data_IF_810829066347
#
_entry.id   IF_810829066347
#
_cell.length_a   1.000
_cell.length_b   1.000
_cell.length_c   1.000
_cell.angle_alpha   90.00
_cell.angle_beta   90.00
_cell.angle_gamma   90.00
#
_symmetry.space_group_name_H-M   'P 1'
#
loop_
_entity.id
_entity.type
_entity.pdbx_description
1 polymer ?
#
# COMPACT_ATOMS: atom_id res chain seq x y z
N UNK A 1 12.27 -14.29 -2.27
CA UNK A 1 11.92 -12.41 -1.95
C UNK A 1 13.74 -12.07 -1.53
N UNK A 2 13.96 -10.22 -2.27
CA UNK A 2 14.99 -9.81 -2.01
C UNK A 2 14.62 -8.16 -2.07
N UNK A 3 15.44 -7.69 -1.19
CA UNK A 3 15.19 -6.04 -1.58
C UNK A 3 16.02 -5.46 -2.65
N UNK A 4 15.71 -4.52 -3.29
CA UNK A 4 16.25 -3.68 -4.00
C UNK A 4 16.24 -2.45 -4.18
N UNK A 5 17.08 -1.77 -4.34
CA UNK A 5 17.17 -0.52 -4.97
C UNK A 5 16.98 0.20 -5.86
N UNK A 6 16.82 -0.39 -7.23
CA UNK A 6 16.41 -0.22 -7.89
C UNK A 6 14.64 -0.37 -7.98
N UNK A 7 13.84 0.88 -8.67
CA UNK A 7 12.64 0.76 -8.86
C UNK A 7 12.04 -1.18 -9.54
N UNK A 8 10.86 -1.46 -8.56
CA UNK A 8 10.78 -2.91 -9.38
C UNK A 8 9.27 -2.76 -9.41
N UNK A 9 8.29 -4.18 -10.02
CA UNK A 9 7.17 -3.88 -9.86
C UNK A 9 6.18 -3.98 -8.59
N UNK A 10 6.94 -4.30 -7.63
CA UNK A 10 6.38 -4.46 -5.73
C UNK A 10 7.28 -3.55 -5.15
N UNK A 11 6.60 -2.71 -4.31
CA UNK A 11 6.82 -2.01 -3.35
C UNK A 11 6.16 -2.47 -1.91
N UNK A 12 7.24 -3.17 -0.91
CA UNK A 12 6.97 -3.10 0.31
C UNK A 12 6.31 -2.11 1.07
N UNK A 13 5.61 -1.39 1.85
CA UNK A 13 5.49 -0.69 2.59
C UNK A 13 4.75 -0.34 4.03
N UNK A 14 5.19 -0.42 5.40
CA UNK A 14 4.17 -0.42 6.23
C UNK A 14 2.49 -0.27 6.46
N UNK A 15 2.31 -1.42 7.02
CA UNK A 15 0.55 -1.77 6.90
C UNK A 15 0.48 -1.25 8.62
N UNK A 16 -0.75 -0.94 8.50
CA UNK A 16 -1.58 -0.51 9.83
C UNK A 16 -2.93 -0.58 10.17
N UNK A 17 -3.55 -1.24 11.16
CA UNK A 17 -4.76 -1.38 11.54
C UNK A 17 -5.41 -0.85 13.03
N UNK A 18 -6.49 -0.65 12.79
CA UNK A 18 -7.51 -0.20 13.80
C UNK A 18 -8.05 -1.18 14.73
N UNK A 19 -7.81 -2.43 14.37
CA UNK A 19 -8.05 -4.14 15.29
C UNK A 19 -7.90 -4.23 16.32
N UNK A 20 -8.55 -4.53 17.55
CA UNK A 20 -8.18 -5.00 18.44
C UNK A 20 -8.07 -6.58 18.56
N UNK A 21 -8.20 -7.20 17.13
CA UNK A 21 -7.98 -8.75 17.06
C UNK A 21 -7.34 -8.95 16.10
N UNK A 22 -6.92 -8.35 15.36
CA UNK A 22 -6.23 -8.51 13.86
C UNK A 22 -4.76 -7.97 13.57
N UNK A 23 -4.00 -7.86 12.81
CA UNK A 23 -3.22 -7.83 13.01
C UNK A 23 -2.73 -7.13 11.51
N UNK A 24 -2.01 -6.38 10.85
CA UNK A 24 -1.00 -5.68 9.79
C UNK A 24 0.16 -5.17 9.96
N UNK A 25 0.92 -5.81 9.53
CA UNK A 25 2.51 -5.19 9.54
C UNK A 25 3.01 -4.39 8.45
N UNK A 26 2.06 -5.01 7.29
CA UNK A 26 3.12 -4.61 5.83
C UNK A 26 2.09 -4.54 4.91
N UNK A 27 2.10 -3.90 3.94
CA UNK A 27 1.16 -3.86 2.90
C UNK A 27 2.48 -4.39 1.42
N UNK A 28 2.25 -5.06 0.45
CA UNK A 28 2.79 -5.15 -0.96
C UNK A 28 1.90 -4.46 -1.92
N UNK A 29 2.35 -3.41 -2.77
CA UNK A 29 1.65 -2.58 -4.03
C UNK A 29 2.70 -3.28 -5.11
N UNK A 30 1.33 -3.43 -5.86
CA UNK A 30 2.04 -4.27 -7.36
C UNK A 30 1.72 -3.16 -8.34
N UNK A 31 2.86 -2.38 -8.67
CA UNK A 31 3.11 -0.75 -9.02
C UNK A 31 3.80 -1.17 -10.28
N UNK A 32 2.51 -1.81 -11.49
CA UNK A 32 2.96 -1.83 -13.09
C UNK A 32 3.26 -0.78 -13.78
N UNK A 33 3.66 -0.21 -14.84
CA UNK A 33 3.55 0.40 -15.69
C UNK A 33 1.60 0.78 -15.96
N UNK A 34 1.22 -0.15 -15.79
CA UNK A 34 -0.23 0.28 -16.13
C UNK A 34 -0.83 1.13 -14.94
N UNK A 35 -0.36 0.39 -13.78
CA UNK A 35 -0.89 1.25 -12.33
C UNK A 35 0.17 3.18 -12.67
N UNK A 36 1.01 3.11 -12.90
CA UNK A 36 1.86 4.47 -13.16
C UNK A 36 1.42 5.12 -13.97
N UNK A 37 0.55 4.66 -15.10
CA UNK A 37 -0.34 5.13 -16.24
C UNK A 37 -1.73 5.96 -15.17
N UNK A 38 -1.83 5.15 -14.93
CA UNK A 38 -3.21 5.16 -13.71
C UNK A 38 -2.73 6.61 -12.90
N UNK A 39 -2.32 6.28 -12.33
CA UNK A 39 -1.76 7.77 -10.94
C UNK A 39 -1.06 8.84 -11.77
N UNK A 40 -0.40 8.71 -12.87
CA UNK A 40 -0.59 10.13 -13.34
C UNK A 40 -1.51 10.76 -13.95
N UNK A 41 -2.76 10.17 -14.29
CA UNK A 41 -3.59 10.55 -14.75
C UNK A 41 -4.47 11.03 -13.57
N UNK A 42 -3.93 10.55 -12.09
CA UNK A 42 -5.20 11.08 -11.15
C UNK A 42 -3.93 12.09 -10.46
N UNK A 43 -3.09 11.96 -10.34
CA UNK A 43 -1.87 13.21 -10.11
C UNK A 43 -2.32 14.91 -10.98
N UNK A 44 -2.82 14.38 -12.37
CA UNK A 44 -3.39 15.66 -13.14
C UNK A 44 -4.71 16.36 -12.73
N UNK A 45 -5.35 15.04 -12.02
CA UNK A 45 -6.73 15.87 -11.53
C UNK A 45 -6.63 16.56 -10.31
N UNK A 46 -5.80 16.21 -9.39
CA UNK A 46 -5.30 16.65 -8.09
C UNK A 46 -4.28 18.02 -8.39
N UNK A 47 -3.78 18.38 -9.45
CA UNK A 47 -3.66 19.86 -9.57
C UNK A 47 -4.88 20.58 -9.94
N UNK A 48 -5.59 20.08 -10.75
CA UNK A 48 -6.50 20.74 -10.62
C UNK A 48 -7.73 21.29 -9.25
N UNK A 49 -7.66 20.72 -8.47
CA UNK A 49 -8.12 20.95 -7.23
C UNK A 49 -7.38 21.32 -6.36
N UNK A 50 -5.82 21.60 -6.00
CA UNK A 50 -5.18 21.56 -4.71
C UNK A 50 -5.38 22.82 -4.56
N UNK A 51 -5.74 23.82 -4.96
CA UNK A 51 -6.49 25.03 -4.20
C UNK A 51 -7.60 24.82 -3.02
N UNK A 52 -8.36 23.69 -3.82
CA UNK A 52 -9.62 23.69 -2.89
C UNK A 52 -9.23 23.49 -0.43
N UNK A 53 -9.83 24.61 -0.80
CA UNK A 53 -9.36 23.75 0.88
C UNK A 53 -10.03 23.37 1.63
N UNK A 54 -11.05 22.77 1.41
CA UNK A 54 -12.33 21.64 1.72
C UNK A 54 -12.29 20.58 1.35
N UNK A 55 -11.07 20.20 0.13
CA UNK A 55 -11.05 19.17 -0.37
C UNK A 55 -9.67 18.36 0.44
N UNK A 56 -10.18 16.73 1.23
CA UNK A 56 -9.56 16.26 2.23
C UNK A 56 -8.73 15.71 1.28
N UNK A 57 -8.93 14.55 0.34
CA UNK A 57 -8.48 13.52 -0.81
C UNK A 57 -9.01 13.63 -1.94
N UNK A 58 -8.84 12.88 -2.46
CA UNK A 58 -9.81 12.19 -4.02
C UNK A 58 -9.84 10.67 -3.59
N UNK A 59 -10.92 10.00 -3.33
CA UNK A 59 -10.80 8.83 -3.10
C UNK A 59 -11.24 8.00 -4.52
N UNK A 60 -10.18 6.65 -4.57
CA UNK A 60 -10.52 5.89 -6.15
C UNK A 60 -10.63 4.88 -5.89
N UNK A 61 -11.35 3.60 -6.23
CA UNK A 61 -11.54 2.02 -5.85
C UNK A 61 -10.25 1.66 -6.37
N UNK A 62 -9.50 1.05 -5.90
CA UNK A 62 -8.04 0.72 -6.42
C UNK A 62 -7.66 -0.74 -5.72
N UNK A 63 -7.52 -1.69 -6.57
CA UNK A 63 -7.02 -2.85 -5.65
C UNK A 63 -5.63 -3.46 -6.18
N UNK A 64 -4.62 -2.55 -6.01
CA UNK A 64 -3.14 -2.81 -6.34
C UNK A 64 -2.34 -3.65 -5.37
N UNK A 65 -3.22 -3.47 -4.38
CA UNK A 65 -1.98 -4.07 -2.53
C UNK A 65 -2.75 -4.78 -1.96
N UNK A 66 -2.30 -5.45 -1.58
CA UNK A 66 -2.70 -7.01 -0.37
C UNK A 66 -1.79 -6.75 0.84
N UNK A 67 -2.44 -6.81 1.58
CA UNK A 67 -2.34 -6.24 3.54
C UNK A 67 -1.86 -7.93 4.16
N UNK A 68 -0.74 -7.80 4.87
CA UNK A 68 -0.25 -8.79 5.21
C UNK A 68 0.45 -8.63 6.73
N UNK A 69 0.45 -9.66 7.90
CA UNK A 69 0.87 -9.62 8.51
C UNK A 69 2.17 -9.92 8.78
N UNK A 70 3.25 -10.01 10.09
CA UNK A 70 4.82 -10.41 9.93
C UNK A 70 4.45 -11.88 10.47
N UNK A 71 5.38 -12.57 9.87
CA UNK A 71 5.52 -14.34 10.55
C UNK A 71 7.03 -14.24 10.85
N UNK A 72 7.30 -15.28 11.97
CA UNK A 72 8.41 -15.50 12.41
C UNK A 72 8.88 -17.21 11.47
N UNK A 73 8.07 -17.28 10.62
CA UNK A 73 8.18 -18.77 9.86
C UNK A 73 8.14 -18.14 8.40
N UNK A 74 7.78 -17.29 7.82
CA UNK A 74 7.98 -16.85 6.49
C UNK A 74 8.25 -14.85 6.51
N UNK A 75 9.35 -15.36 6.35
CA UNK A 75 10.10 -13.75 5.91
C UNK A 75 10.27 -12.78 6.57
N UNK A 76 10.97 -13.63 8.45
CA UNK A 76 11.12 -12.43 9.38
C UNK A 76 11.94 -11.45 9.15
N UNK A 77 12.83 -11.56 8.13
CA UNK A 77 13.28 -10.21 7.83
C UNK A 77 12.68 -9.27 7.38
N UNK A 78 11.17 -9.10 6.69
CA UNK A 78 10.32 -8.10 6.30
C UNK A 78 10.16 -7.08 7.70
N UNK A 79 10.04 -7.25 9.34
CA UNK A 79 9.40 -6.57 10.08
C UNK A 79 11.22 -5.85 10.37
N UNK A 80 12.53 -6.56 10.05
CA UNK A 80 13.80 -6.09 10.74
C UNK A 80 14.02 -4.42 8.86
N UNK A 81 13.29 -4.71 7.81
CA UNK A 81 13.80 -4.18 6.23
C UNK A 81 12.60 -2.65 7.33
N UNK A 82 11.92 -3.08 7.77
CA UNK A 82 10.86 -2.07 7.85
C UNK A 82 10.87 -1.45 9.44
N UNK A 83 11.44 -1.76 9.94
CA UNK A 83 12.20 -1.07 11.46
C UNK A 83 12.84 0.09 11.15
N UNK A 84 13.64 0.11 9.68
CA UNK A 84 14.22 1.48 9.74
C UNK A 84 13.85 2.05 8.47
N UNK A 85 12.99 1.83 7.45
CA UNK A 85 12.50 2.26 6.45
C UNK A 85 10.85 2.19 6.56
N UNK A 86 10.18 2.90 5.90
CA UNK A 86 8.58 2.99 5.87
C UNK A 86 8.40 2.23 4.31
N UNK A 87 9.36 2.04 3.24
CA UNK A 87 8.96 1.68 2.68
C UNK A 87 10.50 0.93 1.87
N UNK A 88 10.12 -0.42 0.62
CA UNK A 88 11.36 -1.01 -0.11
C UNK A 88 10.41 -1.76 -1.20
N UNK A 89 11.64 -1.50 -2.25
CA UNK A 89 11.26 -2.27 -3.67
C UNK A 89 11.28 -3.57 -3.10
N UNK A 90 10.95 -4.55 -3.50
CA UNK A 90 11.39 -5.71 -3.23
C UNK A 90 11.08 -6.71 -4.95
N UNK A 91 12.23 -7.61 -5.46
CA UNK A 91 11.77 -9.15 -6.12
C UNK A 91 11.38 -9.87 -5.67
N UNK A 92 9.71 -10.10 -5.98
CA UNK A 92 8.89 -11.56 -5.54
C UNK A 92 9.61 -12.79 -6.18
N UNK A 93 9.61 -13.52 -6.39
CA UNK A 93 9.34 -14.72 -7.01
C UNK A 93 7.91 -15.67 -7.26
N UNK A 94 8.09 -16.59 -8.17
CA UNK A 94 6.82 -16.98 -8.14
C UNK A 94 5.97 -17.97 -7.02
N UNK A 95 5.06 -17.61 -6.11
CA UNK A 95 4.21 -18.25 -5.15
C UNK A 95 4.75 -17.59 -4.29
N UNK A 96 5.87 -16.35 -3.97
CA UNK A 96 6.30 -15.88 -3.05
C UNK A 96 4.84 -15.20 -1.82
N UNK A 97 4.02 -14.34 -2.81
CA UNK A 97 2.87 -13.39 -2.74
C UNK A 97 2.30 -14.94 -1.73
N UNK A 98 1.98 -16.16 -1.84
CA UNK A 98 0.98 -16.96 -1.56
C UNK A 98 1.50 -17.63 -0.27
N UNK A 99 3.15 -17.28 0.22
CA UNK A 99 3.68 -17.75 1.73
C UNK A 99 3.61 -16.67 2.76
N UNK A 100 3.17 -15.62 2.32
CA UNK A 100 2.52 -14.55 3.60
C UNK A 100 1.43 -14.78 4.02
N UNK A 101 1.31 -14.46 5.41
CA UNK A 101 0.44 -14.63 6.05
C UNK A 101 -0.76 -13.09 6.10
N UNK A 102 -1.54 -13.29 5.48
CA UNK A 102 -2.71 -12.68 5.39
C UNK A 102 -3.56 -12.52 7.06
N UNK A 103 -3.96 -11.30 7.29
CA UNK A 103 -4.95 -10.52 8.00
C UNK A 103 -5.97 -11.81 8.00
N UNK A 104 -6.52 -12.02 9.60
CA UNK A 104 -7.66 -13.06 10.08
C UNK A 104 -8.90 -12.67 9.41
N UNK A 105 -9.17 -11.28 9.22
CA UNK A 105 -10.18 -9.89 8.81
C UNK A 105 -10.06 -10.69 6.64
N UNK A 106 -11.41 -11.52 6.44
CA UNK A 106 -11.14 -11.10 5.17
C UNK A 106 -11.62 -9.72 4.18
N UNK A 107 -10.88 -8.85 4.03
CA UNK A 107 -10.49 -7.36 4.01
C UNK A 107 -11.57 -7.06 2.11
N UNK A 108 -12.12 -6.13 2.28
CA UNK A 108 -12.91 -5.81 0.80
C UNK A 108 -12.87 -4.25 0.89
N UNK A 109 -13.73 -3.97 0.01
CA UNK A 109 -13.65 -2.22 -0.24
C UNK A 109 -12.39 -1.48 -0.73
N UNK A 110 -11.67 -2.30 -1.18
CA UNK A 110 -9.86 -1.60 -1.22
C UNK A 110 -10.03 -0.40 -2.21
N UNK A 111 -9.22 0.60 -1.56
CA UNK A 111 -9.35 2.00 -2.29
C UNK A 111 -7.87 2.66 -2.20
N UNK A 112 -7.61 3.65 -3.07
CA UNK A 112 -6.79 4.90 -2.95
C UNK A 112 -7.65 6.25 -2.42
N UNK A 113 -6.88 6.70 -1.01
CA UNK A 113 -7.18 7.91 -1.34
C UNK A 113 -5.40 8.36 -1.54
N UNK A 114 -5.67 10.10 -2.50
CA UNK A 114 -4.80 10.65 -2.97
C UNK A 114 -4.71 12.16 -2.42
N UNK A 115 -4.12 12.64 -1.91
CA UNK A 115 -3.99 13.70 -1.33
C UNK A 115 -3.14 14.78 -2.07
N UNK A 116 -3.87 16.24 -1.79
CA UNK A 116 -3.77 16.94 -2.31
C UNK A 116 -2.11 17.22 -2.89
N UNK A 117 -1.28 17.20 -2.10
CA UNK A 117 0.45 16.91 -2.60
C UNK A 117 0.58 16.29 -3.13
N UNK A 118 -0.37 15.25 -3.95
CA UNK A 118 0.32 14.06 -4.51
C UNK A 118 0.83 12.83 -3.82
N UNK A 119 0.52 12.60 -2.43
CA UNK A 119 1.05 11.88 -1.49
C UNK A 119 -0.42 10.48 -1.68
N UNK A 120 0.04 9.54 -1.59
CA UNK A 120 -1.25 8.60 -1.41
C UNK A 120 -1.43 7.58 -0.04
N UNK A 121 -2.35 7.36 0.61
CA UNK A 121 -2.35 5.88 1.55
C UNK A 121 -3.70 5.35 0.32
N UNK A 122 -3.21 3.68 0.61
CA UNK A 122 -4.24 2.51 0.17
C UNK A 122 -4.67 2.05 1.78
N UNK A 123 -5.99 2.04 1.43
CA UNK A 123 -6.87 1.35 2.26
C UNK A 123 -7.99 0.48 2.00
N UNK A 124 -7.90 -0.76 3.19
CA UNK A 124 -9.01 -1.34 2.74
C UNK A 124 -9.70 -1.84 4.14
N UNK A 125 -11.12 -2.51 4.36
CA UNK A 125 -11.99 -2.46 5.41
C UNK A 125 -12.20 -4.15 5.84
N UNK A 126 -12.26 -4.45 6.74
CA UNK A 126 -12.83 -5.98 7.47
C UNK A 126 -14.35 -5.82 7.10
N UNK A 127 -14.32 -6.63 6.29
CA UNK A 127 -15.87 -7.56 5.49
C UNK A 127 -16.76 -7.25 6.78
N UNK A 128 -17.11 -7.96 7.76
CA UNK A 128 -17.80 -7.99 8.84
C UNK A 128 -17.48 -6.84 10.31
N UNK A 129 -16.23 -6.19 10.59
CA UNK A 129 -15.99 -5.57 11.36
C UNK A 129 -15.68 -4.50 11.54
N UNK A 130 -15.93 -3.73 10.02
CA UNK A 130 -15.84 -2.27 9.83
C UNK A 130 -13.95 -1.73 10.45
N UNK A 131 -13.20 -2.66 10.60
CA UNK A 131 -11.43 -2.47 11.02
C UNK A 131 -11.64 -1.97 9.52
N UNK A 132 -10.29 -1.11 9.54
CA UNK A 132 -9.73 -0.23 9.07
C UNK A 132 -8.22 -1.10 8.36
N UNK A 133 -7.87 -1.25 7.38
CA UNK A 133 -6.45 -1.71 7.35
C UNK A 133 -5.54 -0.35 6.22
N UNK A 134 -4.84 0.02 6.29
CA UNK A 134 -3.82 1.28 5.59
C UNK A 134 -2.83 0.93 5.68
N UNK A 135 -2.13 1.44 4.44
CA UNK A 135 -0.49 1.61 4.47
C UNK A 135 0.43 2.80 4.86
N UNK A 136 1.07 3.26 4.99
CA UNK A 136 1.99 4.67 5.29
C UNK A 136 1.81 5.28 4.33
N UNK A 137 1.49 6.47 4.06
CA UNK A 137 1.54 7.20 3.25
C UNK A 137 2.74 7.57 2.01
N UNK A 138 2.86 7.38 1.20
CA UNK A 138 3.61 7.59 -0.38
C UNK A 138 3.50 8.53 -1.31
N UNK A 139 4.32 8.88 -2.03
CA UNK A 139 4.42 9.63 -2.70
C UNK A 139 4.44 9.18 -4.21
N UNK A 140 3.12 9.41 -4.89
CA UNK A 140 2.83 9.14 -6.17
C UNK A 140 3.45 9.86 -7.15
N UNK A 141 4.66 10.96 -7.18
CA UNK A 141 5.71 11.48 -7.94
C UNK A 141 7.06 10.97 -7.92
N UNK A 142 6.95 10.98 -6.65
CA UNK A 142 8.56 9.42 -6.80
C UNK A 142 7.81 7.84 -7.38
N UNK A 143 6.54 7.31 -7.33
CA UNK A 143 6.86 6.29 -7.73
C UNK A 143 6.18 5.95 -8.81
N UNK A 144 5.73 7.32 -9.73
CA UNK A 144 5.50 7.10 -10.94
C UNK A 144 6.37 8.09 -12.15
N UNK A 145 7.37 8.56 -11.44
CA UNK A 145 9.00 9.03 -12.70
C UNK A 145 8.99 8.15 -13.69
#
# INVERSE_FOLDING_TARGET
MKTSLTPTEYLLIKGMTNSEWDDCGFAILHITDEWKKTQKKRLKVVKLVENDDDLKWLNYADTNVEFFKFSEEHYPEVEDWLSERSRIFIELEKDDLKKFSQPENRLNCYQMQVFKNGNAIYNAFGKHTSEEFWTEEFSLWELTK
#
